data_IF_447064630935
#
_entry.id   IF_447064630935
#
_cell.length_a   1.000
_cell.length_b   1.000
_cell.length_c   1.000
_cell.angle_alpha   90.00
_cell.angle_beta   90.00
_cell.angle_gamma   90.00
#
_symmetry.space_group_name_H-M   'P 1'
#
loop_
_entity.id
_entity.type
_entity.pdbx_description
1 polymer ?
#
# COMPACT_ATOMS: atom_id res chain seq x y z
N UNK A 1 0.45 -13.49 -2.09
CA UNK A 1 0.34 -15.08 -2.58
C UNK A 1 1.83 -15.55 -2.78
N UNK A 2 2.57 -16.33 -2.72
CA UNK A 2 3.59 -17.00 -2.39
C UNK A 2 3.86 -18.21 -3.79
N UNK A 3 2.77 -18.22 -4.73
CA UNK A 3 2.24 -18.99 -5.71
C UNK A 3 2.34 -18.02 -7.05
N UNK A 4 2.03 -16.79 -6.75
CA UNK A 4 1.69 -15.90 -7.96
C UNK A 4 2.71 -14.79 -7.67
N UNK A 5 3.57 -14.31 -8.55
CA UNK A 5 4.20 -13.23 -8.46
C UNK A 5 5.97 -13.13 -8.54
N UNK A 6 6.97 -12.09 -8.25
CA UNK A 6 8.31 -12.24 -8.35
C UNK A 6 9.50 -12.59 -7.01
N UNK A 7 8.18 -12.45 -6.05
CA UNK A 7 9.36 -12.98 -4.84
C UNK A 7 8.81 -13.95 -3.69
N UNK A 8 9.04 -13.95 -2.79
CA UNK A 8 8.60 -14.77 -1.45
C UNK A 8 6.80 -14.87 -1.40
N UNK A 9 6.43 -13.88 -1.30
CA UNK A 9 4.73 -12.87 -1.33
C UNK A 9 4.47 -12.00 -1.58
N UNK A 10 3.57 -11.74 -2.31
CA UNK A 10 3.39 -10.74 -3.55
C UNK A 10 1.87 -10.58 -3.38
N UNK A 11 1.56 -9.15 -3.43
CA UNK A 11 0.24 -8.59 -2.67
C UNK A 11 -0.78 -9.03 -4.58
N UNK A 12 -1.93 -9.91 -4.55
CA UNK A 12 -2.80 -10.14 -5.53
C UNK A 12 -3.58 -9.59 -4.77
N UNK A 13 -4.11 -8.87 -5.85
CA UNK A 13 -5.35 -7.90 -6.08
C UNK A 13 -6.57 -8.71 -7.18
N UNK A 14 -7.50 -8.75 -6.79
CA UNK A 14 -8.59 -9.58 -7.60
C UNK A 14 -9.70 -8.65 -7.79
N UNK A 15 -10.49 -8.42 -8.96
CA UNK A 15 -11.75 -7.88 -9.27
C UNK A 15 -12.53 -8.69 -9.44
N UNK A 16 -13.67 -8.24 -8.54
CA UNK A 16 -14.77 -9.27 -9.29
C UNK A 16 -16.12 -8.72 -9.74
N UNK A 17 -17.09 -9.46 -10.56
CA UNK A 17 -18.13 -8.30 -10.98
C UNK A 17 -19.40 -8.88 -9.92
N UNK A 18 -20.37 -8.13 -9.61
CA UNK A 18 -21.67 -8.00 -8.76
C UNK A 18 -21.79 -9.59 -8.28
N UNK A 19 -21.87 -10.68 -9.72
CA UNK A 19 -21.88 -11.98 -9.30
C UNK A 19 -20.74 -12.95 -8.79
N UNK A 20 -19.61 -11.91 -8.48
CA UNK A 20 -18.39 -12.78 -7.47
C UNK A 20 -17.58 -13.21 -8.92
N UNK A 21 -17.75 -13.20 -10.01
CA UNK A 21 -16.98 -13.40 -10.88
C UNK A 21 -15.82 -12.65 -11.50
N UNK A 22 -14.59 -12.81 -11.99
CA UNK A 22 -13.25 -12.47 -11.90
C UNK A 22 -13.15 -11.77 -12.91
N UNK A 23 -13.30 -10.35 -13.15
CA UNK A 23 -12.93 -9.40 -14.14
C UNK A 23 -11.36 -9.84 -14.34
N UNK A 24 -10.53 -9.12 -13.51
CA UNK A 24 -9.17 -9.81 -13.30
C UNK A 24 -8.27 -9.87 -12.05
N UNK A 25 -7.05 -10.23 -12.12
CA UNK A 25 -6.36 -10.29 -11.13
C UNK A 25 -4.82 -10.18 -11.32
N UNK A 26 -4.14 -9.40 -10.93
CA UNK A 26 -2.84 -9.25 -10.78
C UNK A 26 -1.99 -9.37 -9.55
N UNK A 27 -0.70 -9.81 -9.57
CA UNK A 27 0.06 -9.66 -8.60
C UNK A 27 1.11 -8.27 -8.66
N UNK A 28 1.32 -7.59 -7.07
CA UNK A 28 2.06 -5.94 -7.22
C UNK A 28 3.15 -6.95 -5.85
N UNK A 29 4.77 -6.74 -6.55
CA UNK A 29 5.57 -6.63 -5.45
C UNK A 29 6.92 -6.98 -6.01
N UNK A 30 8.28 -7.09 -5.22
CA UNK A 30 9.60 -7.22 -5.71
C UNK A 30 10.12 -8.87 -5.84
N UNK A 31 11.44 -9.13 -5.34
CA UNK A 31 11.96 -10.01 -5.11
C UNK A 31 12.26 -10.52 -3.61
N UNK A 32 11.03 -10.12 -2.83
CA UNK A 32 11.29 -10.43 -1.12
C UNK A 32 9.65 -10.51 -1.00
N UNK A 33 9.25 -9.91 -0.15
CA UNK A 33 7.73 -10.13 0.72
C UNK A 33 7.44 -9.03 0.85
N UNK A 34 6.29 -8.92 -0.16
CA UNK A 34 4.72 -7.73 0.26
C UNK A 34 3.56 -8.20 1.16
N UNK A 35 3.13 -7.64 1.61
CA UNK A 35 1.58 -7.58 2.60
C UNK A 35 0.80 -6.74 2.35
N UNK A 36 -0.43 -6.83 1.26
CA UNK A 36 -1.49 -5.68 1.44
C UNK A 36 -2.07 -6.14 3.13
N UNK A 37 -3.22 -4.88 3.17
CA UNK A 37 -3.75 -4.76 4.36
C UNK A 37 -4.88 -3.97 4.04
N UNK A 38 -5.01 -3.04 3.19
CA UNK A 38 -6.40 -2.50 3.15
C UNK A 38 -6.57 -1.97 1.47
N UNK A 39 -7.60 -2.03 1.25
CA UNK A 39 -7.84 -1.45 -0.17
C UNK A 39 -9.07 0.22 -0.15
N UNK A 40 -8.46 0.86 -0.93
CA UNK A 40 -9.66 2.17 -1.47
C UNK A 40 -10.02 2.23 -2.66
N UNK A 41 -11.54 1.70 -2.87
CA UNK A 41 -12.41 2.10 -3.56
C UNK A 41 -11.90 4.29 -4.09
N UNK A 42 -10.89 4.16 -4.90
CA UNK A 42 -11.02 5.71 -5.33
C UNK A 42 -12.34 5.96 -6.75
N UNK A 43 -11.99 7.58 -6.98
CA UNK A 43 -12.71 7.84 -8.60
C UNK A 43 -11.93 7.48 -10.02
N UNK A 44 -11.08 7.09 -9.67
CA UNK A 44 -9.88 6.86 -10.81
C UNK A 44 -9.50 5.42 -10.81
N UNK A 45 -9.44 4.33 -10.23
CA UNK A 45 -9.00 3.30 -9.75
C UNK A 45 -8.83 2.69 -8.02
N UNK A 46 -8.05 2.24 -7.66
CA UNK A 46 -7.63 1.61 -6.35
C UNK A 46 -6.86 1.82 -5.80
N UNK A 47 -6.45 2.15 -4.70
CA UNK A 47 -5.14 2.48 -3.61
C UNK A 47 -5.18 1.24 -2.84
N UNK A 48 -3.90 0.68 -2.41
CA UNK A 48 -3.96 -0.64 -1.82
C UNK A 48 -2.34 0.38 -0.65
N UNK A 49 -2.61 -0.27 0.14
CA UNK A 49 -1.70 -0.06 1.63
C UNK A 49 -1.07 -0.94 1.76
N UNK A 50 -0.21 -0.88 2.05
CA UNK A 50 0.39 -2.04 3.06
C UNK A 50 1.95 -2.42 3.37
N UNK A 51 2.68 -3.39 2.92
CA UNK A 51 4.38 -3.13 3.88
C UNK A 51 5.05 -3.95 2.66
N UNK A 52 6.29 -3.44 2.12
CA UNK A 52 7.26 -4.32 1.34
C UNK A 52 8.58 -4.58 2.19
N UNK A 53 9.48 -5.54 1.83
CA UNK A 53 10.44 -5.60 2.27
C UNK A 53 11.44 -5.52 0.79
N UNK A 54 11.01 -5.29 -0.38
CA UNK A 54 11.95 -5.57 -1.43
C UNK A 54 12.37 -4.19 -2.04
N UNK A 55 11.27 -3.01 -1.53
CA UNK A 55 11.36 -2.05 -1.60
C UNK A 55 11.98 -1.00 -0.53
N UNK A 56 13.01 0.11 -0.45
CA UNK A 56 12.98 0.41 1.06
C UNK A 56 14.90 0.35 1.73
N UNK A 57 14.22 -0.09 2.73
CA UNK A 57 14.89 -0.32 3.56
C UNK A 57 15.29 -1.97 3.49
N UNK A 58 16.16 -1.73 4.85
CA UNK A 58 16.48 -3.39 5.01
C UNK A 58 15.29 -4.44 5.42
N UNK A 59 14.31 -3.09 6.54
CA UNK A 59 13.11 -3.69 6.66
C UNK A 59 11.35 -4.12 6.01
N UNK A 60 10.72 -4.05 6.75
CA UNK A 60 9.42 -3.53 6.54
C UNK A 60 8.79 -2.38 6.39
N UNK A 61 8.92 -1.59 5.08
CA UNK A 61 8.57 -0.29 4.27
C UNK A 61 6.63 -0.56 4.13
N UNK A 62 6.21 0.50 4.48
CA UNK A 62 4.82 1.05 4.11
C UNK A 62 4.95 1.42 3.05
N UNK A 63 4.33 0.31 2.18
CA UNK A 63 3.95 0.55 0.50
C UNK A 63 2.72 1.14 0.18
N UNK A 64 1.99 2.05 -0.53
CA UNK A 64 1.26 2.21 -0.76
C UNK A 64 1.43 2.54 -2.74
N UNK A 65 0.38 1.55 -3.16
CA UNK A 65 -0.03 1.44 -4.39
C UNK A 65 -1.15 1.99 -5.17
N UNK A 66 -1.58 2.68 -6.20
CA UNK A 66 -2.12 3.45 -6.57
C UNK A 66 -2.65 2.44 -8.37
N UNK A 67 -3.72 1.80 -8.80
CA UNK A 67 -3.79 0.79 -9.54
C UNK A 67 -5.20 1.73 -10.49
N UNK A 68 -5.35 1.67 -11.56
CA UNK A 68 -6.57 1.83 -12.42
C UNK A 68 -7.44 1.14 -11.94
N UNK A 69 -8.62 1.09 -12.97
CA UNK A 69 -9.43 0.15 -12.94
C UNK A 69 -9.53 -1.14 -13.64
N UNK A 70 -8.18 -1.09 -14.35
CA UNK A 70 -7.84 -2.71 -15.22
C UNK A 70 -6.56 -3.12 -14.43
N UNK A 71 -6.27 -2.79 -13.31
CA UNK A 71 -5.44 -3.10 -12.61
C UNK A 71 -3.99 -2.48 -13.03
N UNK A 72 -3.90 -1.67 -13.92
CA UNK A 72 -2.16 -1.04 -14.04
C UNK A 72 -1.86 0.06 -13.23
N UNK A 73 -0.44 -0.35 -12.43
CA UNK A 73 -0.23 0.85 -12.07
C UNK A 73 -0.21 2.26 -12.35
N UNK A 74 -0.42 3.02 -12.03
CA UNK A 74 -0.77 4.39 -11.58
C UNK A 74 0.63 5.51 -10.78
N UNK A 75 0.91 5.22 -9.83
CA UNK A 75 2.03 5.01 -8.87
C UNK A 75 2.19 4.46 -7.71
N UNK A 76 3.23 4.28 -7.25
CA UNK A 76 3.39 3.50 -6.28
C UNK A 76 4.51 4.81 -5.05
N UNK A 77 4.09 4.95 -3.58
CA UNK A 77 4.95 5.21 -2.58
C UNK A 77 5.40 4.58 -1.27
N UNK A 78 6.70 4.54 -1.06
CA UNK A 78 7.15 3.75 0.13
C UNK A 78 7.64 5.32 1.04
N UNK A 79 7.22 4.28 2.08
CA UNK A 79 7.49 5.54 3.42
C UNK A 79 8.18 4.62 4.51
N UNK A 80 9.47 5.08 5.02
CA UNK A 80 10.35 4.15 5.79
C UNK A 80 10.68 5.16 6.58
N UNK A 81 11.55 4.56 7.98
CA UNK A 81 12.25 4.65 9.02
C UNK A 81 13.45 4.66 8.39
N UNK A 82 13.97 3.69 10.15
CA UNK A 82 14.77 3.14 10.69
C UNK A 82 14.69 1.66 10.65
N UNK A 83 13.52 1.08 10.74
CA UNK A 83 12.80 0.38 11.60
C UNK A 83 11.89 -0.32 10.60
N UNK A 84 11.02 -1.33 11.52
CA UNK A 84 10.02 -1.70 10.53
C UNK A 84 8.86 -0.66 10.88
N UNK A 85 8.27 -0.37 9.18
CA UNK A 85 6.94 0.26 9.11
C UNK A 85 5.99 -0.28 8.36
N UNK A 86 4.80 -0.34 9.23
CA UNK A 86 3.52 -1.04 8.49
C UNK A 86 2.46 -0.43 8.27
N UNK A 87 1.99 -0.45 6.66
CA UNK A 87 0.52 0.48 6.55
C UNK A 87 -0.58 -0.39 6.72
N UNK A 88 -1.19 -0.29 7.43
CA UNK A 88 -2.33 -0.72 8.25
C UNK A 88 -3.97 -0.35 7.72
N UNK A 89 -4.11 0.93 7.31
CA UNK A 89 -5.96 1.07 7.10
C UNK A 89 -5.35 2.69 6.07
N UNK A 90 -6.20 3.02 5.35
CA UNK A 90 -6.39 3.86 4.16
C UNK A 90 -7.77 4.47 3.87
N UNK A 91 -8.30 5.81 4.17
CA UNK A 91 -9.42 6.32 4.02
C UNK A 91 -8.87 7.58 2.75
N UNK A 92 -9.99 7.40 1.89
CA UNK A 92 -9.92 8.76 0.71
C UNK A 92 -10.61 9.93 1.17
N UNK A 93 -10.09 11.05 0.52
CA UNK A 93 -11.23 12.18 1.20
C UNK A 93 -11.35 12.97 -0.39
N UNK A 94 -12.77 12.99 -0.22
CA UNK A 94 -13.93 13.97 -1.51
C UNK A 94 -12.81 15.11 -1.88
N UNK A 95 -12.28 15.31 -1.18
CA UNK A 95 -11.33 16.97 -1.57
C UNK A 95 -10.11 16.47 -2.31
N UNK A 96 -10.06 15.17 -2.65
CA UNK A 96 -8.69 14.48 -3.11
C UNK A 96 -7.51 13.96 -2.17
N UNK A 97 -6.60 13.38 -2.17
CA UNK A 97 -5.92 12.26 -1.42
C UNK A 97 -6.22 11.90 -0.11
N UNK A 98 -5.45 11.36 0.12
CA UNK A 98 -6.05 10.24 0.99
C UNK A 98 -5.17 10.43 3.21
N UNK A 99 -5.72 9.84 3.82
CA UNK A 99 -5.18 9.22 4.96
C UNK A 99 -4.66 7.88 5.29
N UNK A 100 -3.25 7.68 5.82
CA UNK A 100 -2.66 6.59 6.21
C UNK A 100 -2.70 5.66 7.32
N UNK A 101 -3.30 5.32 7.98
CA UNK A 101 -2.93 4.67 9.46
C UNK A 101 -1.97 3.93 9.62
N UNK A 102 -0.70 3.69 10.18
CA UNK A 102 0.22 2.74 9.40
C UNK A 102 0.94 2.95 11.55
N UNK A 103 1.78 1.63 11.51
CA UNK A 103 2.40 1.09 12.97
C UNK A 103 4.07 1.60 12.51
N UNK A 104 4.77 2.00 13.56
CA UNK A 104 6.03 2.48 12.95
C UNK A 104 6.49 1.79 14.31
N UNK A 105 8.24 1.10 14.40
CA UNK A 105 8.92 1.11 15.42
C UNK A 105 10.14 2.22 14.75
N UNK A 106 10.27 2.53 13.67
CA UNK A 106 11.18 3.94 13.89
C UNK A 106 11.11 5.16 14.62
N UNK A 107 9.74 6.02 14.78
CA UNK A 107 9.66 6.97 14.81
C UNK A 107 8.55 6.21 16.39
N UNK A 108 8.94 7.47 17.80
CA UNK A 108 8.10 7.33 19.24
C UNK A 108 9.27 6.81 20.06
N UNK A 109 8.49 6.55 21.29
CA UNK A 109 9.00 5.98 22.33
C UNK A 109 8.29 4.87 23.08
N UNK A 110 8.57 4.09 22.04
CA UNK A 110 8.81 2.38 22.57
C UNK A 110 8.91 1.29 21.62
N UNK A 111 8.07 0.00 21.49
CA UNK A 111 8.77 -0.62 20.45
C UNK A 111 8.19 -0.59 19.15
N UNK A 112 6.53 -0.15 19.09
CA UNK A 112 5.62 -0.12 18.07
C UNK A 112 4.67 1.33 18.48
N UNK A 113 4.47 2.40 17.50
CA UNK A 113 3.60 3.50 17.93
C UNK A 113 2.73 3.69 16.50
N UNK A 114 2.03 4.45 16.53
CA UNK A 114 1.31 4.70 15.47
C UNK A 114 1.72 6.10 14.58
N UNK A 115 1.75 5.85 13.12
CA UNK A 115 1.91 6.65 12.21
C UNK A 115 1.07 6.89 11.09
N UNK A 116 0.52 8.24 11.56
CA UNK A 116 -0.91 8.82 10.50
C UNK A 116 0.17 9.80 9.37
N UNK A 117 -0.10 9.44 7.75
CA UNK A 117 0.26 10.52 6.94
C UNK A 117 -0.62 10.41 6.09
N UNK A 118 -1.08 11.64 5.93
CA UNK A 118 -1.76 12.63 5.40
C UNK A 118 -1.08 13.36 3.95
N UNK A 119 -1.70 12.31 2.55
CA UNK A 119 -1.44 12.11 1.54
C UNK A 119 -2.39 13.37 0.72
N UNK A 120 -1.60 13.68 -0.90
CA UNK A 120 -2.29 14.31 -1.63
C UNK A 120 -2.59 13.26 -2.58
N UNK A 121 -3.36 13.69 -3.95
CA UNK A 121 -3.99 12.71 -5.10
C UNK A 121 -2.95 12.23 -5.55
N UNK A 122 -1.80 12.44 -5.70
CA UNK A 122 -0.50 11.75 -6.12
C UNK A 122 0.17 11.02 -4.56
N UNK A 123 -0.35 10.68 -3.79
CA UNK A 123 0.24 9.56 -2.78
C UNK A 123 1.38 10.62 -2.10
N UNK A 124 1.41 12.07 -2.30
CA UNK A 124 2.74 12.67 -1.85
C UNK A 124 2.10 13.57 -0.39
N UNK A 125 3.18 13.39 0.69
CA UNK A 125 2.95 14.26 2.21
C UNK A 125 3.17 15.91 1.59
N UNK A 126 2.22 17.03 1.87
CA UNK A 126 2.13 18.00 1.27
C UNK A 126 3.33 18.77 2.35
N UNK A 127 4.18 19.53 2.06
CA UNK A 127 4.92 20.16 2.30
C UNK A 127 4.09 21.39 3.00
N UNK A 128 4.34 21.92 4.28
CA UNK A 128 3.97 22.35 5.09
C UNK A 128 4.01 24.03 4.38
#
# INVERSE_FOLDING_TARGET
TTSLGAGDKDIFLIKLDQSGTIIWERTYGGAESEYGFDVFPGDDGYVVVGSTSSFGTMFYDIWILKVDFNGEEIWNQIFSGENIDIGRAIIGHKSGGYTVLAQTSSYGAGEYDFWILKLNENGIVPEN
#
